data_IF_653556251028
#
_entry.id   IF_653556251028
#
_cell.length_a   1.000
_cell.length_b   1.000
_cell.length_c   1.000
_cell.angle_alpha   90.00
_cell.angle_beta   90.00
_cell.angle_gamma   90.00
#
_symmetry.space_group_name_H-M   'P 1'
#
loop_
_entity.id
_entity.type
_entity.pdbx_description
1 polymer ?
#
# COMPACT_ATOMS: atom_id res chain seq x y z
N UNK A 1 0.01 -10.22 -1.11
CA UNK A 1 1.15 -10.92 -2.03
C UNK A 1 0.86 -12.45 -2.18
N UNK A 2 1.95 -12.92 -3.35
CA UNK A 2 1.69 -13.92 -3.43
C UNK A 2 3.27 -14.46 -3.05
N UNK A 3 3.54 -15.91 -2.10
CA UNK A 3 4.55 -16.69 -1.89
C UNK A 3 5.44 -16.77 -2.89
N UNK A 4 6.77 -17.03 -3.56
CA UNK A 4 7.55 -17.47 -3.99
C UNK A 4 7.73 -16.79 -5.72
N UNK A 5 6.78 -15.92 -6.03
CA UNK A 5 6.67 -14.77 -6.98
C UNK A 5 7.09 -13.72 -6.44
N UNK A 6 6.50 -13.09 -5.58
CA UNK A 6 7.31 -11.56 -5.01
C UNK A 6 7.70 -11.67 -3.63
N UNK A 7 7.86 -12.49 -2.76
CA UNK A 7 8.72 -12.85 -1.62
C UNK A 7 9.01 -14.47 -1.61
N UNK A 8 10.15 -14.94 -1.32
CA UNK A 8 10.64 -16.33 -0.69
C UNK A 8 11.07 -16.05 0.77
N UNK A 9 9.65 -16.96 1.34
CA UNK A 9 9.71 -17.03 2.73
C UNK A 9 10.18 -18.27 3.14
N UNK A 10 11.36 -19.38 2.28
CA UNK A 10 11.98 -20.49 2.73
C UNK A 10 12.86 -20.34 3.71
N UNK A 11 12.18 -20.73 5.56
CA UNK A 11 12.81 -20.91 6.34
C UNK A 11 14.11 -22.62 6.99
N UNK A 12 13.74 -23.20 5.75
CA UNK A 12 14.09 -24.51 6.42
C UNK A 12 13.68 -25.24 7.07
N UNK A 13 12.24 -24.84 7.97
CA UNK A 13 11.66 -25.65 8.76
C UNK A 13 12.19 -24.84 10.03
N UNK A 14 13.00 -24.25 10.20
CA UNK A 14 13.53 -23.03 11.10
C UNK A 14 12.71 -22.02 11.66
N UNK A 15 12.17 -21.44 12.73
CA UNK A 15 12.09 -20.70 14.07
C UNK A 15 12.88 -19.71 13.84
N UNK A 16 12.64 -18.22 13.31
CA UNK A 16 13.99 -17.48 12.67
C UNK A 16 13.54 -16.17 14.59
N UNK A 17 13.90 -16.68 15.62
CA UNK A 17 13.53 -16.16 16.61
C UNK A 17 12.52 -14.92 17.08
N UNK A 18 11.56 -15.74 16.36
CA UNK A 18 9.71 -15.67 16.08
C UNK A 18 9.87 -15.92 17.82
N UNK A 19 10.07 -16.02 18.95
CA UNK A 19 10.14 -15.60 20.48
C UNK A 19 10.63 -14.59 21.10
N UNK A 20 11.76 -14.11 20.36
CA UNK A 20 12.46 -12.83 20.80
C UNK A 20 11.61 -11.34 20.67
N UNK A 21 10.90 -10.77 22.05
CA UNK A 21 10.32 -9.45 21.53
C UNK A 21 11.24 -8.21 21.25
N UNK A 22 10.49 -7.42 20.26
CA UNK A 22 11.20 -6.52 19.93
C UNK A 22 11.76 -5.51 21.05
N UNK A 23 11.28 -5.30 21.99
CA UNK A 23 12.11 -4.72 22.79
C UNK A 23 13.38 -5.20 23.74
N UNK A 24 13.53 -6.69 23.75
CA UNK A 24 14.57 -7.19 24.21
C UNK A 24 15.93 -6.80 22.94
N UNK A 25 15.34 -6.90 21.81
CA UNK A 25 16.90 -6.72 20.47
C UNK A 25 16.84 -5.47 21.07
N UNK A 26 15.87 -4.31 20.81
CA UNK A 26 16.36 -2.88 21.16
C UNK A 26 17.31 -2.50 21.93
N UNK A 27 17.05 -3.37 23.28
CA UNK A 27 17.59 -3.26 24.61
C UNK A 27 19.17 -3.11 24.31
N UNK A 28 19.45 -4.70 23.77
CA UNK A 28 20.69 -5.17 23.29
C UNK A 28 21.38 -4.39 22.19
N UNK A 29 20.71 -3.67 21.36
CA UNK A 29 21.42 -2.63 20.38
C UNK A 29 21.80 -1.15 20.98
N UNK A 30 20.90 -0.89 22.00
CA UNK A 30 21.36 0.18 22.63
C UNK A 30 22.70 0.20 23.73
N UNK A 31 22.50 -0.90 24.19
CA UNK A 31 23.96 -1.62 25.13
C UNK A 31 24.90 -1.66 24.54
N UNK A 32 24.61 -2.18 22.97
CA UNK A 32 26.02 -2.43 22.60
C UNK A 32 26.83 -0.92 21.87
N UNK A 33 25.81 -0.50 21.38
CA UNK A 33 25.97 0.83 21.18
C UNK A 33 26.87 1.71 22.35
N UNK A 34 26.10 1.89 23.72
CA UNK A 34 27.16 2.88 24.74
C UNK A 34 27.68 1.79 24.93
N UNK A 35 27.98 0.81 25.38
CA UNK A 35 29.52 -0.17 25.53
C UNK A 35 30.27 -0.07 24.22
N UNK A 36 30.16 0.58 22.92
CA UNK A 36 31.39 0.96 22.28
C UNK A 36 31.82 2.25 22.38
N UNK A 37 30.70 2.79 22.47
CA UNK A 37 31.16 4.53 22.85
C UNK A 37 32.05 4.96 23.92
N UNK A 38 31.80 4.17 24.59
CA UNK A 38 32.06 4.19 26.44
C UNK A 38 33.64 3.32 26.76
N UNK A 39 33.88 2.60 25.68
CA UNK A 39 35.35 1.70 25.38
C UNK A 39 35.88 2.37 24.03
N UNK A 40 35.47 3.24 23.20
CA UNK A 40 36.49 3.97 22.23
C UNK A 40 38.20 4.16 22.47
N UNK A 41 38.24 4.44 23.86
CA UNK A 41 39.29 5.40 23.76
C UNK A 41 40.29 3.85 24.13
N UNK A 42 40.39 2.72 24.85
CA UNK A 42 40.91 1.74 25.22
C UNK A 42 41.40 1.04 23.54
N UNK A 43 40.80 1.02 22.44
CA UNK A 43 41.28 0.58 21.55
C UNK A 43 42.08 1.52 20.52
N UNK A 44 43.08 0.24 20.09
CA UNK A 44 44.25 1.13 19.26
C UNK A 44 43.51 2.04 18.01
N UNK A 45 44.52 3.32 17.50
CA UNK A 45 43.77 4.07 16.13
C UNK A 45 43.34 3.04 14.99
N UNK A 46 43.71 2.22 14.71
CA UNK A 46 43.22 1.10 13.54
C UNK A 46 41.96 0.81 13.95
N UNK A 47 41.77 0.36 15.08
CA UNK A 47 40.49 -0.64 16.04
C UNK A 47 39.04 0.26 15.46
N UNK A 48 39.49 1.83 16.05
CA UNK A 48 39.04 2.96 16.37
C UNK A 48 37.93 3.11 14.91
N UNK A 49 38.30 2.84 13.92
CA UNK A 49 38.32 2.76 12.60
C UNK A 49 36.61 1.87 11.86
N UNK A 50 37.34 0.54 12.54
CA UNK A 50 35.97 -0.43 12.95
C UNK A 50 35.43 -0.47 13.58
N UNK A 51 35.92 0.33 14.58
CA UNK A 51 34.49 0.72 15.84
C UNK A 51 33.61 1.71 15.37
N UNK A 52 34.02 2.82 14.31
CA UNK A 52 33.18 3.95 14.11
C UNK A 52 32.21 3.28 12.93
N UNK A 53 32.90 2.08 12.30
CA UNK A 53 32.10 1.62 10.92
C UNK A 53 31.33 0.83 11.61
N UNK A 54 31.09 -0.24 12.53
CA UNK A 54 30.57 -1.15 13.71
C UNK A 54 29.38 -0.12 14.09
N UNK A 55 30.07 1.15 14.67
CA UNK A 55 28.47 1.53 15.00
C UNK A 55 27.72 2.50 14.74
N UNK A 56 27.94 3.14 13.24
CA UNK A 56 27.46 3.34 12.31
C UNK A 56 26.39 2.01 11.88
N UNK A 57 26.72 0.74 11.59
CA UNK A 57 25.69 0.25 11.11
C UNK A 57 24.70 -0.51 12.47
N UNK A 58 25.11 -0.08 13.73
CA UNK A 58 24.29 -0.73 14.71
C UNK A 58 23.25 0.27 14.98
N UNK A 59 23.68 1.86 15.06
CA UNK A 59 22.99 2.56 14.87
C UNK A 59 21.71 2.77 13.67
N UNK A 60 21.78 2.46 12.28
CA UNK A 60 21.23 2.32 11.49
C UNK A 60 19.92 1.20 11.83
N UNK A 61 20.61 0.18 12.27
CA UNK A 61 20.08 -1.22 12.45
C UNK A 61 19.15 -0.78 14.04
N UNK A 62 19.54 -0.09 14.84
CA UNK A 62 18.46 0.27 16.06
C UNK A 62 17.31 1.53 15.37
N UNK A 63 17.62 2.21 14.28
CA UNK A 63 16.73 3.09 14.10
C UNK A 63 15.80 2.57 13.00
N UNK A 64 16.23 1.74 12.23
CA UNK A 64 15.31 0.89 11.10
C UNK A 64 13.88 -0.20 12.03
N UNK A 65 14.72 -0.83 13.23
CA UNK A 65 13.57 -1.63 13.86
C UNK A 65 12.97 -0.65 14.90
N UNK A 66 13.40 0.56 15.59
CA UNK A 66 12.74 1.63 16.02
C UNK A 66 11.54 2.18 15.03
N UNK A 67 11.51 2.25 13.44
CA UNK A 67 10.77 2.60 13.02
C UNK A 67 9.30 1.65 12.44
N UNK A 68 9.83 0.34 12.73
CA UNK A 68 9.10 -0.86 12.62
C UNK A 68 8.09 -1.32 13.99
N UNK A 69 8.74 -0.62 15.13
CA UNK A 69 8.56 -1.31 16.21
C UNK A 69 7.65 0.64 16.40
N UNK A 70 7.29 1.49 16.05
CA UNK A 70 6.87 2.66 16.32
C UNK A 70 5.71 2.90 16.29
N UNK A 71 4.80 3.08 17.76
CA UNK A 71 3.74 3.74 18.02
C UNK A 71 3.12 5.13 17.19
N UNK A 72 3.93 5.57 17.02
CA UNK A 72 4.13 7.07 16.05
C UNK A 72 4.91 6.92 14.88
N UNK A 73 3.99 7.78 14.08
CA UNK A 73 4.56 7.89 12.56
C UNK A 73 5.56 8.62 12.45
N UNK A 74 5.01 9.77 13.23
CA UNK A 74 6.02 11.36 13.11
C UNK A 74 7.77 10.49 13.39
N UNK A 75 7.45 9.63 14.65
CA UNK A 75 8.97 9.16 15.09
C UNK A 75 9.47 8.33 14.21
N UNK A 76 8.67 7.44 13.46
CA UNK A 76 9.08 6.60 12.33
C UNK A 76 9.72 7.37 11.11
N UNK A 77 9.13 8.41 10.81
CA UNK A 77 9.83 9.16 9.53
C UNK A 77 11.39 10.12 9.70
N UNK A 78 11.19 10.57 11.19
CA UNK A 78 12.46 10.60 11.66
C UNK A 78 13.90 9.85 11.87
N UNK A 79 13.08 8.43 12.13
CA UNK A 79 14.49 7.62 12.21
C UNK A 79 14.92 7.31 10.69
N UNK A 80 13.18 6.78 9.82
CA UNK A 80 13.59 6.73 8.46
C UNK A 80 14.91 8.04 7.53
N UNK A 81 14.49 8.84 8.22
CA UNK A 81 15.08 10.24 8.10
C UNK A 81 16.94 10.43 8.02
N UNK A 82 16.92 10.15 9.36
CA UNK A 82 18.26 9.46 10.07
C UNK A 82 18.95 8.73 9.13
N UNK A 83 18.07 7.82 8.78
CA UNK A 83 18.69 6.28 8.27
C UNK A 83 19.40 7.07 6.40
N UNK A 84 18.50 7.25 6.04
CA UNK A 84 19.06 8.18 4.37
C UNK A 84 20.06 9.34 4.26
N UNK A 85 19.75 9.93 5.63
CA UNK A 85 21.07 10.76 6.08
C UNK A 85 22.43 10.59 6.25
N UNK A 86 22.43 9.22 6.90
CA UNK A 86 23.85 8.25 7.43
C UNK A 86 24.44 7.66 5.84
N UNK A 87 23.44 6.79 4.86
CA UNK A 87 23.71 6.43 3.78
C UNK A 87 24.13 7.30 3.05
N UNK A 88 23.62 8.36 2.50
CA UNK A 88 24.11 9.40 1.65
C UNK A 88 25.00 10.06 1.79
N UNK A 89 25.86 10.21 3.23
CA UNK A 89 27.02 10.46 3.46
C UNK A 89 28.01 9.97 4.19
N UNK A 90 27.60 8.63 4.34
CA UNK A 90 29.31 7.89 5.53
C UNK A 90 28.80 6.39 4.42
N UNK A 91 28.38 6.23 3.06
CA UNK A 91 28.77 5.03 2.66
C UNK A 91 30.08 4.09 2.35
N UNK A 92 30.94 5.14 2.54
CA UNK A 92 32.67 4.32 2.29
C UNK A 92 32.97 4.27 3.97
N UNK A 93 32.15 5.09 4.73
CA UNK A 93 32.57 4.69 6.27
C UNK A 93 31.88 3.26 6.62
N UNK A 94 30.40 2.73 6.31
CA UNK A 94 30.07 1.71 5.75
C UNK A 94 30.44 0.39 5.46
N UNK A 95 31.57 0.88 4.21
CA UNK A 95 32.08 -0.62 3.48
C UNK A 95 33.08 -1.06 4.10
N UNK A 96 33.89 -0.22 5.19
CA UNK A 96 34.71 -0.38 6.13
C UNK A 96 34.75 -1.99 6.38
N UNK A 97 35.87 -2.82 6.07
CA UNK A 97 36.06 -4.41 6.51
C UNK A 97 36.31 -5.10 5.43
N UNK A 98 36.93 -6.09 6.00
CA UNK A 98 36.82 -7.59 4.76
C UNK A 98 36.23 -8.26 5.07
N UNK A 99 35.50 -8.90 3.97
CA UNK A 99 34.46 -9.70 3.32
C UNK A 99 34.84 -11.26 4.34
N UNK A 100 34.89 -11.89 5.02
CA UNK A 100 35.40 -13.30 5.08
C UNK A 100 34.32 -14.35 4.48
N UNK A 101 34.87 -15.64 3.66
CA UNK A 101 34.44 -16.29 2.83
C UNK A 101 33.92 -17.37 4.21
N UNK A 102 34.09 -17.54 5.28
CA UNK A 102 33.83 -18.44 6.60
C UNK A 102 32.82 -18.49 6.98
N UNK A 103 31.76 -16.65 7.00
CA UNK A 103 30.60 -16.72 7.67
C UNK A 103 29.65 -17.21 6.45
N UNK A 104 29.64 -16.73 5.14
CA UNK A 104 28.87 -16.85 3.95
C UNK A 104 28.66 -18.00 3.16
N UNK A 105 28.15 -19.05 3.43
CA UNK A 105 28.47 -20.21 2.16
C UNK A 105 26.92 -20.75 2.11
N UNK A 106 27.46 -21.92 1.13
CA UNK A 106 26.06 -22.67 0.60
C UNK A 106 25.83 -23.68 1.50
N UNK A 107 26.84 -23.95 2.55
CA UNK A 107 26.67 -25.16 3.40
C UNK A 107 25.23 -25.47 4.39
N UNK A 108 23.96 -24.61 4.77
CA UNK A 108 23.31 -24.57 4.99
C UNK A 108 21.96 -25.05 4.09
N UNK A 109 22.38 -24.95 2.82
CA UNK A 109 21.54 -25.72 1.73
C UNK A 109 21.43 -26.85 1.85
N UNK A 110 22.97 -27.70 1.80
CA UNK A 110 23.30 -28.95 1.96
C UNK A 110 22.95 -29.83 3.13
N UNK A 111 23.03 -28.87 4.38
CA UNK A 111 22.58 -29.63 5.44
C UNK A 111 21.74 -29.81 6.17
N UNK A 112 20.63 -28.91 5.55
CA UNK A 112 19.23 -28.60 6.19
C UNK A 112 19.00 -29.87 5.32
N UNK A 113 17.13 -30.06 5.92
CA UNK A 113 16.58 -30.85 4.66
C UNK A 113 15.99 -29.59 3.73
N UNK A 114 15.91 -29.79 2.53
CA UNK A 114 15.21 -29.12 1.95
C UNK A 114 14.75 -30.05 0.50
N UNK A 115 14.03 -29.36 -0.23
CA UNK A 115 13.54 -30.19 -1.25
C UNK A 115 13.79 -30.04 -2.70
N UNK A 116 14.72 -28.18 -2.79
CA UNK A 116 14.70 -27.40 -3.42
C UNK A 116 16.26 -27.29 -3.63
N UNK A 117 16.67 -27.40 -5.30
CA UNK A 117 18.15 -27.48 -5.80
C UNK A 117 19.10 -26.50 -4.79
N UNK A 118 20.07 -26.67 -4.59
CA UNK A 118 20.96 -25.90 -4.17
C UNK A 118 21.17 -23.99 -5.09
N UNK A 119 20.90 -23.48 -4.67
CA UNK A 119 21.05 -22.12 -5.69
C UNK A 119 22.35 -21.19 -4.96
N UNK A 120 22.77 -20.30 -5.79
CA UNK A 120 23.85 -20.21 -5.64
C UNK A 120 24.02 -18.96 -4.75
N UNK A 121 24.70 -18.63 -4.00
CA UNK A 121 24.68 -16.97 -3.20
C UNK A 121 24.73 -15.79 -4.15
N UNK A 122 23.52 -15.19 -4.39
CA UNK A 122 24.02 -13.94 -5.20
C UNK A 122 24.40 -12.55 -4.14
N UNK A 123 25.69 -12.26 -4.19
CA UNK A 123 26.16 -11.27 -3.11
C UNK A 123 26.43 -9.94 -3.99
N UNK A 124 25.55 -8.82 -3.61
CA UNK A 124 25.52 -7.50 -3.94
C UNK A 124 26.72 -6.54 -3.98
N UNK A 125 26.95 -6.06 -4.74
CA UNK A 125 28.10 -4.65 -4.46
C UNK A 125 27.21 -4.04 -3.39
N UNK A 126 28.31 -3.63 -2.29
CA UNK A 126 27.48 -2.46 -1.32
C UNK A 126 27.63 -1.60 -1.75
N UNK A 127 27.58 -1.12 -2.34
CA UNK A 127 26.83 0.57 -3.19
C UNK A 127 25.14 0.20 -3.62
N UNK A 128 25.28 -0.87 -4.46
CA UNK A 128 23.72 -1.39 -5.09
C UNK A 128 23.43 -1.76 -3.37
N UNK A 129 23.49 -2.60 -2.64
CA UNK A 129 22.69 -2.86 -2.08
C UNK A 129 22.53 -1.93 -0.76
N UNK A 130 23.37 -0.80 -0.37
CA UNK A 130 23.00 0.38 0.34
C UNK A 130 21.88 1.47 -0.21
N UNK A 131 21.96 1.91 -1.81
CA UNK A 131 21.29 2.50 -2.52
C UNK A 131 19.61 1.73 -2.72
N UNK A 132 19.58 0.33 -2.26
CA UNK A 132 18.55 -0.49 -2.49
C UNK A 132 17.90 -0.10 -1.30
N UNK A 133 18.44 -0.50 -0.21
CA UNK A 133 18.05 -0.29 1.56
C UNK A 133 17.86 1.49 1.42
N UNK A 134 18.85 2.43 0.87
CA UNK A 134 18.08 3.90 0.79
C UNK A 134 17.02 4.21 0.03
N UNK A 135 16.37 3.49 -0.90
CA UNK A 135 15.14 3.52 -1.42
C UNK A 135 14.02 2.99 -0.53
N UNK A 136 14.50 1.56 0.02
CA UNK A 136 13.16 1.42 0.89
C UNK A 136 13.30 2.19 1.94
N UNK A 137 14.00 2.77 2.63
CA UNK A 137 13.17 4.20 3.44
C UNK A 137 12.83 5.15 2.87
N UNK A 138 13.13 5.72 1.63
CA UNK A 138 12.58 6.62 1.13
C UNK A 138 11.30 6.32 1.06
N UNK A 139 10.55 5.08 0.36
CA UNK A 139 9.56 4.88 0.28
C UNK A 139 8.86 4.47 1.14
N UNK A 140 9.34 3.98 2.15
CA UNK A 140 8.52 3.75 3.69
C UNK A 140 8.20 4.99 4.00
N UNK A 141 9.07 6.49 4.18
CA UNK A 141 8.69 7.65 4.70
C UNK A 141 7.63 7.61 3.87
N UNK A 142 7.45 8.13 2.66
CA UNK A 142 6.64 8.38 1.65
C UNK A 142 4.92 7.44 2.04
N UNK A 143 5.19 6.20 2.22
CA UNK A 143 4.11 5.85 3.12
C UNK A 143 3.77 6.25 4.21
N UNK A 144 4.58 7.02 4.57
CA UNK A 144 4.44 7.24 6.50
C UNK A 144 3.68 8.32 6.38
N UNK A 145 4.10 9.23 5.25
CA UNK A 145 3.47 10.49 4.99
C UNK A 145 2.20 10.34 4.69
N UNK A 146 1.86 9.56 3.78
CA UNK A 146 -0.10 10.05 3.43
C UNK A 146 -0.30 9.46 4.64
N UNK A 147 -0.20 8.72 6.25
CA UNK A 147 -0.97 8.49 7.19
C UNK A 147 -0.42 9.74 8.03
N UNK A 148 0.20 10.46 8.13
CA UNK A 148 0.40 12.02 8.60
C UNK A 148 -0.48 13.08 8.32
N UNK A 149 -0.57 12.74 6.90
CA UNK A 149 -1.29 13.71 6.21
C UNK A 149 -3.17 14.17 6.63
N UNK A 150 -3.17 15.72 6.91
CA UNK A 150 -4.20 15.58 7.28
C UNK A 150 -5.83 15.35 6.77
N UNK A 151 -6.66 15.47 7.47
CA UNK A 151 -8.00 14.69 7.10
C UNK A 151 -8.38 15.48 5.61
N UNK A 152 -8.40 16.85 5.45
CA UNK A 152 -9.20 17.84 4.55
C UNK A 152 -7.88 17.84 3.25
N UNK A 153 -7.07 17.26 3.08
CA UNK A 153 -6.33 16.89 1.79
C UNK A 153 -6.38 15.48 1.63
N UNK A 154 -6.86 14.55 2.53
CA UNK A 154 -7.19 13.22 1.83
C UNK A 154 -8.81 12.81 1.15
N UNK A 155 -8.79 13.34 0.14
CA UNK A 155 -9.95 13.08 -0.50
C UNK A 155 -9.78 11.34 -0.91
N UNK A 156 -10.92 10.71 -1.23
CA UNK A 156 -10.44 9.47 -2.45
C UNK A 156 -9.92 9.60 -3.28
N UNK A 157 -10.03 10.54 -4.09
CA UNK A 157 -9.30 10.57 -5.44
C UNK A 157 -7.89 11.00 -5.33
N UNK A 158 -7.44 11.88 -4.44
CA UNK A 158 -5.96 12.17 -4.15
C UNK A 158 -5.45 10.86 -3.35
N UNK A 159 -5.75 10.18 -2.92
CA UNK A 159 -5.42 8.48 -2.61
C UNK A 159 -5.19 8.08 -3.47
N UNK A 160 -6.46 7.55 -4.59
CA UNK A 160 -6.25 6.80 -5.24
C UNK A 160 -5.06 7.61 -6.41
N UNK A 161 -5.00 8.75 -6.71
CA UNK A 161 -3.42 9.29 -7.44
C UNK A 161 -2.46 9.06 -6.33
N UNK A 162 -2.40 8.80 -5.32
CA UNK A 162 -1.25 8.55 -4.59
C UNK A 162 -0.59 7.30 -4.85
N UNK A 163 -1.33 6.26 -5.21
CA UNK A 163 -1.80 4.72 -5.51
C UNK A 163 -1.15 4.74 -7.13
N UNK A 164 -1.60 5.46 -7.72
CA UNK A 164 -1.33 5.41 -9.42
C UNK A 164 0.19 5.81 -9.72
N UNK A 165 0.50 7.06 -8.86
CA UNK A 165 1.78 7.50 -8.79
C UNK A 165 2.40 6.38 -8.41
N UNK A 166 2.57 5.76 -7.20
CA UNK A 166 3.69 4.77 -6.41
C UNK A 166 3.74 3.95 -6.85
N UNK A 167 2.65 3.04 -7.95
CA UNK A 167 2.44 1.93 -8.53
C UNK A 167 3.87 2.43 -9.63
N UNK A 168 3.66 3.80 -10.41
CA UNK A 168 4.22 3.61 -11.59
C UNK A 168 5.89 4.29 -11.31
N UNK A 169 6.35 4.52 -10.27
CA UNK A 169 7.78 4.37 -9.39
C UNK A 169 8.40 3.15 -10.60
N UNK A 170 9.46 4.17 -10.82
CA UNK A 170 11.42 3.04 -11.48
C UNK A 170 12.07 3.25 -10.92
N UNK A 171 12.46 2.36 -10.47
CA UNK A 171 12.44 0.73 -10.16
C UNK A 171 11.28 0.91 -9.46
N UNK A 172 10.71 -0.74 -9.44
CA UNK A 172 9.73 -1.32 -8.76
C UNK A 172 9.65 -0.75 -7.43
N UNK A 173 9.17 -0.43 -6.05
CA UNK A 173 8.95 -0.48 -4.66
C UNK A 173 9.34 -1.98 -4.59
N UNK A 174 9.91 -1.67 -3.37
CA UNK A 174 10.11 -3.50 -2.45
C UNK A 174 8.91 -4.21 -2.75
N UNK A 175 8.65 -5.20 -2.62
CA UNK A 175 7.86 -6.21 -1.95
C UNK A 175 7.00 -5.92 -0.66
N UNK A 176 8.28 -6.11 0.16
CA UNK A 176 7.94 -4.68 1.51
C UNK A 176 7.50 -4.10 1.85
N UNK A 177 7.93 -2.37 1.04
CA UNK A 177 6.85 -1.47 0.91
C UNK A 177 5.52 -1.72 0.72
N UNK A 178 5.45 -2.33 -0.33
CA UNK A 178 4.03 -2.86 -1.14
C UNK A 178 3.17 -3.12 -0.18
N UNK A 179 3.64 -4.34 0.82
CA UNK A 179 2.73 -4.91 1.73
C UNK A 179 2.52 -3.82 2.75
N UNK A 180 3.60 -2.97 3.47
CA UNK A 180 3.43 -2.08 3.92
C UNK A 180 2.15 -0.95 3.67
N UNK A 181 2.28 -0.58 2.41
CA UNK A 181 1.20 0.17 2.00
C UNK A 181 -0.08 -0.34 1.95
N UNK A 182 -0.23 -1.32 1.79
CA UNK A 182 -1.37 -2.02 2.08
C UNK A 182 -2.02 -2.48 3.34
N UNK A 183 -0.94 -2.59 4.45
CA UNK A 183 -1.31 -2.58 5.86
C UNK A 183 -1.60 -1.42 6.18
N UNK A 184 -1.08 -0.36 6.07
CA UNK A 184 -1.17 1.36 6.23
C UNK A 184 -2.61 1.44 6.09
N UNK A 185 -2.69 1.44 4.98
CA UNK A 185 -4.03 1.75 4.21
C UNK A 185 -5.11 0.90 4.48
N UNK A 186 -5.36 0.03 4.91
CA UNK A 186 -6.88 -0.53 5.33
C UNK A 186 -6.72 -1.42 6.36
N UNK A 187 -6.83 -1.34 7.63
CA UNK A 187 -7.09 -2.06 8.88
C UNK A 187 -8.30 -1.57 9.71
N UNK A 188 -8.98 -2.85 10.06
CA UNK A 188 -10.24 -2.49 10.89
C UNK A 188 -11.69 -1.81 10.36
N UNK A 189 -11.47 -2.33 9.32
CA UNK A 189 -12.43 -1.54 8.68
C UNK A 189 -12.36 0.22 8.08
N UNK A 190 -11.43 0.36 8.49
CA UNK A 190 -10.62 1.98 8.42
C UNK A 190 -10.08 2.30 7.36
N UNK A 191 -10.03 2.75 6.66
CA UNK A 191 -8.88 3.74 5.84
C UNK A 191 -7.73 4.79 6.38
N UNK A 192 -6.92 4.42 6.19
CA UNK A 192 -5.40 5.15 6.57
C UNK A 192 -5.89 5.19 8.30
N UNK A 193 -6.46 4.71 8.89
CA UNK A 193 -7.14 4.94 10.84
C UNK A 193 -7.75 6.06 10.90
N UNK A 194 -8.49 6.88 9.10
CA UNK A 194 -9.42 7.64 9.53
C UNK A 194 -10.55 7.88 8.91
N UNK A 195 -10.63 6.89 8.19
CA UNK A 195 -12.35 7.12 7.59
C UNK A 195 -12.91 5.88 7.85
N UNK A 196 -13.92 6.14 8.06
CA UNK A 196 -14.69 4.30 7.85
C UNK A 196 -15.01 4.20 6.57
N UNK A 197 -14.77 2.72 6.05
CA UNK A 197 -14.63 2.37 5.00
C UNK A 197 -16.29 3.02 3.91
N UNK A 198 -17.19 2.38 4.19
CA UNK A 198 -18.49 3.12 3.76
C UNK A 198 -18.91 4.74 3.65
N UNK A 199 -18.03 5.28 4.61
CA UNK A 199 -18.07 6.86 4.21
C UNK A 199 -17.13 7.21 3.47
N UNK A 200 -15.92 6.60 3.52
CA UNK A 200 -15.02 6.53 1.98
C UNK A 200 -15.62 6.46 0.71
N UNK A 201 -16.48 5.64 0.42
CA UNK A 201 -17.00 5.24 -0.73
C UNK A 201 -18.24 6.29 -1.02
N UNK A 202 -18.80 6.70 -0.20
CA UNK A 202 -19.86 8.22 -0.22
C UNK A 202 -19.21 8.96 -0.54
N UNK A 203 -17.70 9.55 -0.12
CA UNK A 203 -16.84 10.48 -0.30
C UNK A 203 -16.77 10.06 -1.97
N UNK A 204 -16.28 9.28 -2.31
CA UNK A 204 -15.45 8.86 -3.53
C UNK A 204 -16.78 9.57 -4.48
N UNK A 205 -18.27 8.60 -4.38
CA UNK A 205 -19.33 9.03 -5.45
C UNK A 205 -19.76 10.45 -5.11
N UNK A 206 -19.50 11.24 -4.02
CA UNK A 206 -19.45 12.41 -4.01
C UNK A 206 -18.91 13.53 -4.64
N UNK A 207 -17.52 13.27 -4.68
CA UNK A 207 -16.59 13.89 -5.50
C UNK A 207 -16.81 13.77 -6.93
N UNK A 208 -17.12 13.07 -7.69
CA UNK A 208 -17.22 12.71 -8.79
C UNK A 208 -18.94 13.32 -9.30
N UNK A 209 -20.01 13.54 -8.28
CA UNK A 209 -20.99 13.68 -8.07
C UNK A 209 -20.78 14.61 -7.20
N UNK A 210 -21.06 16.47 -7.51
CA UNK A 210 -21.29 17.11 -6.27
C UNK A 210 -22.51 17.36 -5.91
N UNK A 211 -23.80 16.26 -7.06
CA UNK A 211 -25.23 16.75 -5.53
C UNK A 211 -25.60 14.92 -4.84
N UNK A 212 -24.70 14.40 -5.14
CA UNK A 212 -24.31 13.30 -3.79
C UNK A 212 -24.84 13.87 -2.34
N UNK A 213 -23.86 14.51 -2.28
CA UNK A 213 -24.17 14.79 -0.76
C UNK A 213 -25.41 15.53 0.05
N UNK A 214 -26.06 16.05 -1.19
CA UNK A 214 -27.61 15.93 -0.90
C UNK A 214 -28.51 15.07 -0.37
N UNK A 215 -27.97 13.93 -1.99
CA UNK A 215 -28.84 12.86 -2.22
C UNK A 215 -28.94 12.59 -0.90
N UNK A 216 -27.48 11.50 -0.02
CA UNK A 216 -27.35 11.03 1.15
C UNK A 216 -27.43 11.51 2.15
N UNK A 217 -28.21 12.80 2.17
CA UNK A 217 -28.31 13.57 3.66
C UNK A 217 -30.09 13.21 4.16
N UNK A 218 -30.44 13.51 2.26
CA UNK A 218 -32.09 13.49 1.94
C UNK A 218 -32.46 11.91 2.73
N UNK A 219 -31.34 10.38 2.37
CA UNK A 219 -31.42 9.15 2.26
C UNK A 219 -31.15 8.65 3.80
N UNK A 220 -30.64 9.85 4.44
CA UNK A 220 -30.37 9.71 6.21
C UNK A 220 -31.58 9.88 6.90
N UNK A 221 -32.12 11.32 6.39
CA UNK A 221 -33.25 11.62 7.00
C UNK A 221 -34.53 10.51 6.89
N UNK A 222 -34.70 10.22 5.74
CA UNK A 222 -35.83 9.22 5.07
C UNK A 222 -35.95 7.88 6.08
N UNK A 223 -34.44 7.69 7.00
CA UNK A 223 -34.41 6.38 7.71
C UNK A 223 -35.71 6.51 8.84
N UNK A 224 -35.93 7.38 9.20
CA UNK A 224 -36.77 7.79 10.15
C UNK A 224 -38.46 7.64 10.25
N UNK A 225 -38.83 7.80 9.40
CA UNK A 225 -40.07 7.24 8.73
C UNK A 225 -40.25 6.10 8.30
N UNK A 226 -41.61 5.41 8.77
CA UNK A 226 -41.51 4.10 8.77
C UNK A 226 -42.79 4.41 7.29
N UNK A 227 -42.27 3.96 5.57
CA UNK A 227 -42.55 3.56 5.13
C UNK A 227 -41.99 2.49 3.84
N UNK A 228 -42.75 1.46 3.58
CA UNK A 228 -41.91 -0.07 3.15
C UNK A 228 -40.97 0.79 1.69
N UNK A 229 -41.26 1.41 1.08
CA UNK A 229 -40.73 2.01 -0.13
C UNK A 229 -39.29 2.71 -0.05
N UNK A 230 -39.31 3.32 1.11
CA UNK A 230 -38.50 4.10 1.50
C UNK A 230 -36.96 3.39 2.13
N UNK A 231 -37.64 2.37 3.14
CA UNK A 231 -36.80 1.42 4.11
C UNK A 231 -36.28 0.68 2.60
N UNK A 232 -36.82 -0.08 1.50
CA UNK A 232 -36.86 -0.77 0.75
C UNK A 232 -35.41 0.28 -0.15
N UNK A 233 -35.73 1.51 -0.65
CA UNK A 233 -34.44 2.11 -1.65
C UNK A 233 -33.46 2.41 -0.64
N UNK A 234 -33.33 2.48 0.92
CA UNK A 234 -32.59 2.74 1.88
C UNK A 234 -31.76 1.21 2.08
N UNK A 235 -32.45 0.29 2.18
CA UNK A 235 -31.56 -0.93 2.35
C UNK A 235 -30.80 -1.19 1.15
N UNK A 236 -31.08 -0.82 0.50
CA UNK A 236 -30.45 -1.14 -1.38
C UNK A 236 -29.14 -0.20 -1.62
N UNK A 237 -29.07 0.46 -1.27
CA UNK A 237 -28.31 1.68 -0.81
C UNK A 237 -27.30 1.32 -0.27
N UNK A 238 -27.29 0.84 0.79
CA UNK A 238 -26.81 0.37 1.81
C UNK A 238 -26.04 -1.33 1.79
N UNK A 239 -26.81 -2.07 0.88
CA UNK A 239 -26.24 -3.03 0.29
C UNK A 239 -24.74 -2.88 -0.32
N UNK A 240 -25.55 -1.77 -1.42
CA UNK A 240 -24.53 -1.34 -2.62
C UNK A 240 -23.27 -0.54 -1.86
N UNK A 241 -23.59 -0.21 -0.65
CA UNK A 241 -21.86 0.48 -0.20
C UNK A 241 -21.46 -0.71 0.21
N UNK A 242 -21.70 -1.15 0.71
CA UNK A 242 -21.03 -2.86 1.32
C UNK A 242 -20.47 -3.16 0.51
N UNK A 243 -21.29 -3.58 -0.58
CA UNK A 243 -20.56 -4.24 -1.74
C UNK A 243 -19.56 -3.30 -2.80
N UNK A 244 -19.83 -2.34 -2.68
CA UNK A 244 -18.83 -1.42 -3.67
C UNK A 244 -17.45 -1.33 -2.57
N UNK A 245 -17.66 -0.87 -1.45
CA UNK A 245 -16.49 -1.42 0.02
C UNK A 245 -15.37 -2.01 -0.91
N UNK A 246 -15.70 -3.41 -0.71
CA UNK A 246 -14.69 -4.63 -0.96
C UNK A 246 -14.34 -4.48 -2.44
N UNK A 247 -15.47 -3.75 -3.27
CA UNK A 247 -14.79 -4.26 -4.81
C UNK A 247 -13.55 -2.68 -4.72
N UNK A 248 -13.84 -1.61 -4.33
CA UNK A 248 -13.33 -0.31 -4.49
C UNK A 248 -12.23 -0.40 -3.38
N UNK A 249 -11.76 -1.44 -2.37
CA UNK A 249 -10.79 -1.58 -1.55
C UNK A 249 -9.63 -2.65 -2.60
N UNK A 250 -10.30 -3.06 -2.91
CA UNK A 250 -10.05 -4.03 -3.98
C UNK A 250 -8.96 -3.40 -5.25
N UNK A 251 -9.05 -2.21 -5.40
CA UNK A 251 -8.38 -1.78 -6.76
C UNK A 251 -6.94 -1.07 -5.96
N UNK A 252 -6.88 -0.50 -4.46
CA UNK A 252 -6.00 -0.72 -4.20
C UNK A 252 -5.13 -1.69 -3.40
N UNK A 253 -5.43 -2.01 -3.41
CA UNK A 253 -4.98 -3.76 -3.12
C UNK A 253 -4.31 -4.51 -4.54
N UNK A 254 -4.82 -4.35 -5.29
CA UNK A 254 -4.50 -4.66 -6.23
C UNK A 254 -3.39 -3.71 -6.91
N UNK A 255 -3.18 -2.25 -7.04
CA UNK A 255 -2.09 -1.57 -7.41
C UNK A 255 -0.97 -1.97 -6.42
N UNK A 256 -0.81 -2.56 -5.15
CA UNK A 256 0.68 -2.95 -4.48
C UNK A 256 1.07 -4.28 -5.04
N UNK A 257 0.71 -4.71 -5.80
CA UNK A 257 1.04 -6.05 -6.98
C UNK A 257 1.92 -5.60 -8.06
N UNK A 258 2.65 -6.78 -8.00
CA UNK A 258 3.38 -6.83 -9.40
C UNK A 258 2.87 -6.12 -10.35
N UNK A 259 3.37 -5.76 -11.74
CA UNK A 259 2.37 -5.48 -12.68
C UNK A 259 2.16 -6.75 -13.78
N UNK A 260 2.47 -8.03 -13.64
CA UNK A 260 1.69 -8.67 -14.06
C UNK A 260 0.59 -9.21 -13.69
N UNK A 261 0.63 -9.33 -11.98
CA UNK A 261 -0.50 -9.73 -11.29
C UNK A 261 -1.42 -8.39 -11.35
N UNK A 262 -1.20 -7.05 -11.30
CA UNK A 262 -1.56 -6.14 -11.32
C UNK A 262 -2.96 -6.32 -12.57
N UNK A 263 -2.50 -6.44 -13.78
CA UNK A 263 -3.14 -6.76 -14.89
C UNK A 263 -4.24 -7.96 -15.06
N UNK A 264 -3.72 -8.71 -14.31
CA UNK A 264 -4.26 -10.21 -14.25
C UNK A 264 -5.85 -10.09 -13.16
N UNK A 265 -5.57 -9.36 -12.07
CA UNK A 265 -6.24 -8.85 -11.01
C UNK A 265 -7.59 -7.82 -11.54
N UNK A 266 -6.60 -6.96 -12.20
CA UNK A 266 -7.77 -5.70 -13.16
C UNK A 266 -9.08 -6.67 -13.76
N UNK A 267 -8.42 -7.44 -14.38
CA UNK A 267 -9.14 -7.74 -15.79
C UNK A 267 -10.21 -8.76 -14.95
N UNK A 268 -9.94 -9.02 -13.62
CA UNK A 268 -10.90 -9.93 -12.87
C UNK A 268 -12.42 -8.54 -12.30
N UNK A 269 -11.63 -7.67 -11.49
CA UNK A 269 -12.14 -6.52 -10.97
C UNK A 269 -13.33 -6.09 -12.15
N UNK A 270 -13.09 -5.49 -13.24
CA UNK A 270 -13.54 -5.72 -14.12
C UNK A 270 -15.22 -6.33 -14.23
N UNK A 271 -15.34 -7.28 -14.15
CA UNK A 271 -16.83 -7.89 -14.76
C UNK A 271 -17.38 -7.62 -12.49
N UNK A 272 -16.50 -7.72 -11.66
CA UNK A 272 -16.57 -7.35 -10.08
C UNK A 272 -17.83 -5.75 -10.32
N UNK A 273 -17.25 -5.21 -10.90
CA UNK A 273 -17.33 -3.31 -11.33
C UNK A 273 -18.65 -3.39 -12.11
N UNK A 274 -18.84 -4.69 -13.47
CA UNK A 274 -19.72 -4.62 -14.10
C UNK A 274 -21.35 -5.44 -13.60
N UNK A 275 -20.97 -6.01 -12.84
CA UNK A 275 -22.04 -6.44 -11.78
C UNK A 275 -22.64 -5.52 -10.86
N UNK A 276 -21.52 -4.81 -9.93
CA UNK A 276 -22.06 -3.59 -9.09
C UNK A 276 -22.59 -2.32 -10.07
N UNK A 277 -22.24 -2.41 -11.57
CA UNK A 277 -22.87 -1.26 -12.50
C UNK A 277 -24.56 -1.33 -12.51
N UNK A 278 -24.89 -3.07 -12.36
CA UNK A 278 -26.37 -3.31 -12.36
C UNK A 278 -26.88 -3.45 -11.58
N UNK A 279 -26.34 -3.65 -10.61
CA UNK A 279 -27.02 -3.51 -9.57
C UNK A 279 -27.22 -1.63 -8.88
N UNK A 280 -26.63 -0.61 -8.93
CA UNK A 280 -26.00 0.72 -9.28
C UNK A 280 -27.33 1.48 -10.05
N UNK A 281 -27.75 0.59 -11.36
CA UNK A 281 -28.67 1.16 -12.53
C UNK A 281 -30.15 0.93 -11.60
N UNK A 282 -30.08 -0.61 -11.36
CA UNK A 282 -31.82 -0.37 -10.51
C UNK A 282 -31.69 0.58 -9.25
N UNK A 283 -31.12 0.61 -8.37
CA UNK A 283 -31.09 1.63 -7.64
C UNK A 283 -31.61 2.90 -8.11
N UNK A 284 -30.46 3.51 -9.08
CA UNK A 284 -31.28 4.98 -9.86
C UNK A 284 -32.64 4.67 -10.26
N UNK A 285 -32.80 4.08 -11.13
CA UNK A 285 -34.13 3.48 -11.69
C UNK A 285 -35.34 3.72 -10.64
N UNK A 286 -34.95 3.01 -9.08
CA UNK A 286 -36.10 2.88 -8.06
C UNK A 286 -36.19 4.72 -7.13
N UNK A 287 -34.76 5.43 -6.94
CA UNK A 287 -34.73 6.76 -6.86
C UNK A 287 -34.89 7.31 -7.27
N UNK A 288 -35.36 7.51 -8.64
CA UNK A 288 -36.11 8.29 -9.81
C UNK A 288 -37.80 8.60 -9.60
N UNK A 289 -37.49 6.89 -9.75
CA UNK A 289 -39.12 6.81 -9.50
C UNK A 289 -40.01 7.14 -8.25
N UNK A 290 -39.32 6.81 -7.30
CA UNK A 290 -39.33 7.57 -5.87
C UNK A 290 -39.66 9.38 -5.86
N UNK A 291 -38.42 9.86 -6.63
CA UNK A 291 -38.35 11.07 -6.72
C UNK A 291 -39.49 11.86 -7.71
N UNK A 292 -39.96 11.14 -8.46
CA UNK A 292 -41.36 11.64 -9.30
C UNK A 292 -42.02 11.40 -8.46
N UNK A 293 -42.31 10.43 -7.80
CA UNK A 293 -43.96 10.06 -7.16
C UNK A 293 -44.12 10.81 -6.18
N UNK A 294 -43.43 11.73 -5.25
CA UNK A 294 -43.42 12.32 -3.82
C UNK A 294 -43.36 13.23 -4.03
N UNK A 295 -42.84 14.21 -5.08
CA UNK A 295 -42.76 15.64 -5.26
C UNK A 295 -43.73 16.14 -5.71
N UNK A 296 -44.40 17.21 -5.60
CA UNK A 296 -44.90 18.29 -5.70
C UNK A 296 -43.98 19.54 -5.16
N UNK A 297 -42.84 19.24 -4.92
CA UNK A 297 -41.63 19.77 -4.72
C UNK A 297 -41.37 20.44 -6.23
N UNK A 298 -41.00 21.95 -5.84
CA UNK A 298 -40.50 22.39 -7.75
C UNK A 298 -39.19 21.91 -7.13
N UNK A 299 -38.64 20.71 -7.53
CA UNK A 299 -37.30 20.13 -7.79
C UNK A 299 -37.07 20.38 -10.15
N UNK A 300 -37.38 21.46 -9.99
CA UNK A 300 -37.35 21.79 -11.23
C UNK A 300 -35.41 22.10 -12.07
N UNK A 301 -34.11 21.83 -11.31
CA UNK A 301 -33.15 22.12 -11.34
C UNK A 301 -32.15 21.01 -10.93
N UNK A 302 -32.93 20.22 -10.32
CA UNK A 302 -31.92 18.77 -9.63
C UNK A 302 -32.32 17.34 -10.12
N UNK A 303 -32.50 17.16 -11.95
CA UNK A 303 -32.52 15.38 -12.40
C UNK A 303 -31.36 15.06 -11.15
N UNK A 304 -31.61 14.38 -10.23
CA UNK A 304 -30.54 13.11 -10.32
C UNK A 304 -30.16 12.12 -11.30
N UNK A 305 -30.15 12.19 -12.55
CA UNK A 305 -29.92 11.05 -13.22
C UNK A 305 -28.38 9.91 -12.67
N UNK A 306 -28.80 8.97 -12.56
CA UNK A 306 -27.68 7.97 -12.91
C UNK A 306 -26.83 8.09 -11.67
N UNK A 307 -26.78 8.16 -10.97
CA UNK A 307 -25.25 8.78 -9.76
C UNK A 307 -24.75 7.57 -9.76
N UNK A 308 -25.44 6.61 -9.13
CA UNK A 308 -24.47 5.53 -8.23
C UNK A 308 -23.93 4.34 -9.84
N UNK A 309 -25.02 4.62 -10.98
CA UNK A 309 -24.32 3.94 -12.25
C UNK A 309 -23.19 4.69 -12.80
N UNK A 310 -23.38 5.75 -12.54
CA UNK A 310 -22.30 6.95 -13.40
C UNK A 310 -21.07 6.55 -12.68
N UNK A 311 -20.96 6.63 -11.45
CA UNK A 311 -19.59 6.25 -10.79
C UNK A 311 -19.23 4.63 -10.92
N UNK A 312 -19.80 3.78 -11.15
CA UNK A 312 -19.30 2.42 -11.11
C UNK A 312 -19.29 2.66 -12.47
N UNK A 313 -19.48 3.20 -13.77
CA UNK A 313 -19.18 3.86 -15.54
C UNK A 313 -17.67 4.05 -14.72
N UNK A 314 -17.69 4.84 -14.24
CA UNK A 314 -16.37 5.61 -14.32
C UNK A 314 -15.04 4.78 -13.62
N UNK A 315 -15.05 4.13 -12.58
CA UNK A 315 -14.36 3.00 -12.02
C UNK A 315 -13.90 2.12 -13.04
N UNK A 316 -14.86 1.39 -13.11
CA UNK A 316 -14.95 0.60 -14.42
C UNK A 316 -13.89 0.83 -16.08
N UNK A 317 -14.11 1.90 -16.49
CA UNK A 317 -13.81 2.37 -17.42
C UNK A 317 -12.51 2.88 -17.42
N UNK A 318 -12.01 3.38 -15.86
CA UNK A 318 -10.78 4.16 -15.69
C UNK A 318 -9.87 2.79 -15.62
N UNK A 319 -10.26 1.69 -14.94
CA UNK A 319 -9.87 0.09 -14.58
C UNK A 319 -9.46 -0.68 -16.00
N UNK A 320 -10.09 -0.53 -16.80
CA UNK A 320 -10.24 -1.08 -19.03
C UNK A 320 -9.30 -0.21 -19.28
N UNK A 321 -9.00 1.38 -18.83
CA UNK A 321 -7.59 1.75 -19.52
C UNK A 321 -6.43 1.43 -18.95
N UNK A 322 -6.47 1.95 -17.76
CA UNK A 322 -5.16 1.05 -16.92
C UNK A 322 -4.89 -0.24 -17.58
N UNK A 323 -5.45 -1.26 -17.56
CA UNK A 323 -5.25 -2.59 -18.35
C UNK A 323 -4.83 -3.08 -19.51
N UNK A 324 -5.51 -1.21 -20.23
CA UNK A 324 -4.61 -1.48 -21.66
C UNK A 324 -2.76 -1.04 -21.23
N UNK A 325 -3.17 0.43 -20.59
CA UNK A 325 -1.76 0.32 -20.38
C UNK A 325 -0.48 -0.65 -19.74
N UNK A 326 -1.27 -1.19 -18.98
CA UNK A 326 -0.29 -2.31 -17.98
C UNK A 326 0.02 -3.43 -19.84
N UNK A 327 -0.27 -3.84 -20.24
CA UNK A 327 -0.72 -4.56 -21.38
C UNK A 327 1.02 -3.80 -22.02
N UNK A 328 0.91 -2.61 -22.19
CA UNK A 328 1.99 -1.81 -23.02
C UNK A 328 3.16 -1.89 -22.12
N UNK A 329 3.41 -2.02 -20.82
CA UNK A 329 4.12 -1.88 -19.65
C UNK A 329 4.51 -3.28 -19.82
N UNK A 330 3.89 -3.97 -20.05
CA UNK A 330 4.51 -5.63 -19.86
C UNK A 330 5.18 -6.23 -21.53
N UNK A 331 4.74 -5.43 -22.54
CA UNK A 331 5.12 -5.84 -23.66
C UNK A 331 4.39 -7.29 -24.44
N UNK A 332 3.06 -6.96 -23.87
CA UNK A 332 2.27 -7.98 -24.16
C UNK A 332 1.98 -8.02 -25.87
N UNK A 333 1.75 -6.84 -26.78
CA UNK A 333 0.80 -6.86 -27.65
C UNK A 333 2.09 -6.58 -28.69
N UNK A 334 2.12 -7.19 -29.64
CA UNK A 334 2.68 -7.41 -31.14
C UNK A 334 3.10 -5.69 -31.89
N UNK A 335 3.82 -5.51 -32.85
CA UNK A 335 3.84 -4.54 -33.19
C UNK A 335 2.25 -4.15 -34.19
N UNK A 336 1.71 -5.11 -34.94
CA UNK A 336 0.74 -5.32 -35.92
C UNK A 336 -0.75 -4.68 -34.93
N UNK A 337 -0.46 -4.69 -33.75
CA UNK A 337 -1.72 -4.34 -32.48
C UNK A 337 -1.94 -3.26 -32.17
N UNK A 338 -0.76 -2.69 -31.99
CA UNK A 338 -0.61 -1.55 -31.41
C UNK A 338 -1.67 -0.48 -32.36
N UNK A 339 -2.01 -0.38 -33.36
CA UNK A 339 -2.99 0.36 -33.64
C UNK A 339 -4.30 0.11 -32.93
N UNK A 340 -4.74 -1.05 -33.39
CA UNK A 340 -5.76 -1.55 -32.71
C UNK A 340 -6.64 -0.99 -30.83
N UNK A 341 -5.15 -1.26 -30.23
CA UNK A 341 -5.13 -0.81 -28.78
C UNK A 341 -5.05 0.55 -28.71
N UNK A 342 -4.36 1.41 -29.77
CA UNK A 342 -4.75 2.59 -28.97
C UNK A 342 -5.61 3.21 -29.58
N UNK A 343 -6.31 2.72 -30.72
CA UNK A 343 -7.71 3.28 -31.25
C UNK A 343 -8.70 3.06 -30.43
#
# INVERSE_FOLDING_TARGET
MRQEEEISSNNFGLSLLEHIDTIHALKLLEFSISWLDNHNDKFQKKEQEYIKAILLRLKIRLAFLRTLDSSSEIDAIDNLEYIVNIISKDISVLDFGNEMDIFFSTSIQARLSTTMPPRPIMIFPIDVAFNNFEDICRDFRKILLLSTEKVSSLTPLNILNFFRYFRTKKPNSSPFIRIMLQSIFFSNNMILNKFPVDQFIIDSISEIYSPAKQLFAVLNQLYEIYNDLKHSIFGSVNNFIKTASIIYVNIFRIMCHNPSRQRRNFCKLVLDLESLQEEAENIDIQLQSYFFKESNIAFNDFSFPYIFSSWCFYEKLQTMILICFLGFELELHSSHELSLIYW
#
